data_IF_093082336157
#
_entry.id   IF_093082336157
#
_cell.length_a   1.000
_cell.length_b   1.000
_cell.length_c   1.000
_cell.angle_alpha   90.00
_cell.angle_beta   90.00
_cell.angle_gamma   90.00
#
_symmetry.space_group_name_H-M   'P 1'
#
loop_
_entity.id
_entity.type
_entity.pdbx_description
1 polymer ?
#
# COMPACT_ATOMS: atom_id res chain seq x y z
N UNK A 1 6.03 -15.93 1.29
CA UNK A 1 4.69 -15.89 1.38
C UNK A 1 4.79 -14.24 2.13
N UNK A 2 3.51 -13.40 0.61
CA UNK A 2 3.07 -12.44 0.76
C UNK A 2 1.51 -12.11 1.21
N UNK A 3 1.23 -11.71 1.79
CA UNK A 3 -0.34 -11.12 2.16
C UNK A 3 -0.63 -9.94 2.00
N UNK A 4 -1.25 -9.48 1.50
CA UNK A 4 -1.38 -7.77 1.28
C UNK A 4 -3.35 -7.72 1.88
N UNK A 5 -3.47 -6.90 2.54
CA UNK A 5 -4.76 -6.36 2.87
C UNK A 5 -4.94 -5.03 2.87
N UNK A 6 -6.05 -4.44 1.92
CA UNK A 6 -6.68 -3.01 1.68
C UNK A 6 -7.53 -2.91 3.07
N UNK A 7 -7.15 -2.40 4.31
CA UNK A 7 -8.62 -1.90 5.11
C UNK A 7 -9.16 -0.74 5.22
N UNK A 8 -8.87 0.05 3.98
CA UNK A 8 -9.53 1.43 3.73
C UNK A 8 -9.37 1.76 2.08
N UNK A 9 -10.08 2.24 1.27
CA UNK A 9 -10.14 2.98 0.10
C UNK A 9 -11.52 3.73 0.11
N UNK A 10 -11.47 5.29 0.42
CA UNK A 10 -12.11 6.53 0.39
C UNK A 10 -11.56 7.50 -0.60
N UNK A 11 -12.82 8.11 -1.13
CA UNK A 11 -12.56 9.23 -1.83
C UNK A 11 -12.82 10.26 -1.13
N UNK A 12 -12.03 11.93 -0.72
CA UNK A 12 -12.22 12.52 -0.09
C UNK A 12 -12.55 13.93 -1.48
N UNK A 13 -13.70 13.93 -1.07
CA UNK A 13 -14.24 14.54 -1.90
C UNK A 13 -13.85 16.59 -2.05
N UNK A 14 -13.12 16.86 -1.08
CA UNK A 14 -12.97 18.18 -0.86
C UNK A 14 -11.17 18.58 -1.36
N UNK A 15 -10.76 17.27 -1.80
CA UNK A 15 -9.38 17.47 -1.89
C UNK A 15 -9.38 16.50 -3.35
N UNK A 16 -10.48 16.38 -4.31
CA UNK A 16 -10.48 15.00 -5.10
C UNK A 16 -9.38 14.29 -5.23
N UNK A 17 -9.21 13.56 -4.16
CA UNK A 17 -7.82 12.45 -3.67
C UNK A 17 -8.63 11.28 -3.71
N UNK A 18 -7.91 9.94 -3.60
CA UNK A 18 -8.21 9.04 -3.07
C UNK A 18 -7.39 8.47 -1.83
N UNK A 19 -7.50 8.07 -0.87
CA UNK A 19 -7.03 7.65 0.65
C UNK A 19 -6.99 6.55 0.37
N UNK A 20 -5.91 5.26 0.13
CA UNK A 20 -6.17 3.82 1.13
C UNK A 20 -4.82 3.54 2.02
N UNK A 21 -5.06 2.52 2.57
CA UNK A 21 -4.21 1.98 3.65
C UNK A 21 -4.49 0.71 3.80
N UNK A 22 -3.90 0.09 4.60
CA UNK A 22 -4.16 -1.51 4.82
C UNK A 22 -2.69 -2.12 5.67
N UNK A 23 -2.07 -3.37 5.45
CA UNK A 23 -1.07 -3.82 6.27
C UNK A 23 -0.61 -5.10 4.85
N UNK A 24 0.75 -5.36 5.07
CA UNK A 24 1.36 -6.26 4.70
C UNK A 24 1.90 -7.18 5.64
N UNK A 25 1.56 -8.57 5.19
CA UNK A 25 2.10 -9.63 5.99
C UNK A 25 3.21 -10.50 5.16
N UNK A 26 4.42 -10.47 5.42
CA UNK A 26 5.58 -10.61 4.70
C UNK A 26 6.60 -10.83 5.82
N UNK A 27 7.06 -12.53 6.10
CA UNK A 27 8.61 -13.11 6.67
C UNK A 27 8.10 -12.68 8.06
N UNK A 28 6.70 -12.93 8.49
CA UNK A 28 6.51 -13.46 9.81
C UNK A 28 5.83 -12.14 10.26
N UNK A 29 6.37 -10.76 9.83
CA UNK A 29 5.88 -9.18 9.90
C UNK A 29 4.96 -9.09 9.49
N UNK A 30 3.70 -7.71 10.54
CA UNK A 30 3.23 -6.92 9.71
C UNK A 30 3.86 -5.19 9.39
N UNK A 31 3.23 -4.89 8.07
CA UNK A 31 4.04 -3.54 7.62
C UNK A 31 2.96 -3.28 7.31
N UNK A 32 2.61 -1.75 7.95
CA UNK A 32 1.32 -1.22 7.97
C UNK A 32 1.93 0.25 6.61
N UNK A 33 0.60 0.50 5.84
CA UNK A 33 1.21 1.60 4.65
C UNK A 33 -0.37 2.26 4.25
N UNK A 34 -0.07 3.18 4.21
CA UNK A 34 -1.17 4.56 3.47
C UNK A 34 -0.52 5.09 2.11
N UNK A 35 -1.82 5.10 1.56
CA UNK A 35 -1.34 5.81 0.02
C UNK A 35 -2.46 6.73 -0.77
N UNK A 36 -1.95 7.84 -0.72
CA UNK A 36 -2.72 9.32 -1.99
C UNK A 36 -2.42 8.75 -3.23
N UNK A 37 -3.75 8.82 -3.82
CA UNK A 37 -3.34 9.21 -5.47
C UNK A 37 -4.21 10.87 -5.45
N UNK A 38 -3.44 11.72 -5.73
CA UNK A 38 -4.00 12.83 -5.91
C UNK A 38 -4.37 13.07 -7.65
N UNK A 39 -5.28 13.65 -7.46
CA UNK A 39 -5.52 13.93 -8.85
C UNK A 39 -4.70 14.90 -10.61
N UNK A 40 -3.48 14.93 -9.90
CA UNK A 40 -2.44 15.44 -10.61
C UNK A 40 -1.63 14.06 -11.83
N UNK A 41 -1.96 13.07 -11.26
CA UNK A 41 -1.45 11.80 -12.75
C UNK A 41 -0.48 11.47 -12.50
N UNK A 42 0.28 11.13 -11.01
CA UNK A 42 1.31 10.74 -10.30
C UNK A 42 0.65 9.17 -9.57
N UNK A 43 -0.48 9.18 -9.24
CA UNK A 43 -0.95 7.32 -9.08
C UNK A 43 -0.66 7.16 -7.51
N UNK A 44 -0.72 5.78 -7.39
CA UNK A 44 -1.22 5.64 -5.96
C UNK A 44 0.74 5.74 -5.91
N UNK A 45 0.55 6.47 -4.51
CA UNK A 45 2.04 6.60 -3.26
C UNK A 45 1.90 5.46 -2.50
N UNK A 46 2.41 4.60 -2.27
CA UNK A 46 2.97 3.88 -1.21
C UNK A 46 3.81 4.29 0.20
N UNK A 47 2.95 4.87 1.30
CA UNK A 47 4.11 5.13 2.30
C UNK A 47 3.97 4.21 3.66
N UNK A 48 5.02 3.69 4.00
CA UNK A 48 5.25 3.40 5.47
C UNK A 48 4.30 4.49 6.47
N UNK A 49 3.78 3.55 7.42
CA UNK A 49 3.00 4.14 8.56
C UNK A 49 4.00 4.97 9.57
N UNK A 50 5.28 4.05 9.92
CA UNK A 50 6.39 4.53 10.39
C UNK A 50 7.40 4.36 9.71
N UNK A 51 8.41 5.16 9.67
CA UNK A 51 9.82 4.89 9.01
C UNK A 51 10.55 3.36 9.70
N UNK A 52 10.59 2.75 11.12
CA UNK A 52 11.11 1.67 11.62
C UNK A 52 10.20 0.82 10.91
N UNK A 53 9.22 0.40 10.87
CA UNK A 53 8.51 -0.83 10.52
C UNK A 53 8.71 -1.20 9.11
N UNK A 54 9.48 -0.65 8.74
CA UNK A 54 9.76 -1.11 6.71
C UNK A 54 11.46 -1.52 6.93
N UNK A 55 12.07 -1.14 7.99
CA UNK A 55 13.80 -1.24 8.25
C UNK A 55 14.28 -2.82 7.86
N UNK A 56 13.49 -3.53 8.03
CA UNK A 56 14.19 -5.01 7.86
C UNK A 56 14.18 -5.89 6.68
N UNK A 57 13.30 -4.91 5.54
CA UNK A 57 12.99 -5.53 4.52
C UNK A 57 14.20 -4.60 3.99
N UNK A 58 14.68 -5.17 2.28
CA UNK A 58 15.32 -4.92 1.40
C UNK A 58 14.68 -3.90 0.83
N UNK A 59 15.42 -2.39 -0.33
CA UNK A 59 14.96 -2.03 -1.03
C UNK A 59 14.29 -2.60 -2.35
N UNK A 60 14.18 -3.81 -2.72
CA UNK A 60 14.20 -4.46 -3.71
C UNK A 60 12.90 -5.13 -2.78
N UNK A 61 12.75 -5.68 -2.19
CA UNK A 61 11.51 -5.78 -1.52
C UNK A 61 10.57 -5.12 -0.99
N UNK A 62 10.84 -3.71 -0.57
CA UNK A 62 9.99 -3.03 -0.64
C UNK A 62 9.19 -2.40 -2.32
N UNK A 63 10.35 -2.58 -3.02
CA UNK A 63 9.71 -1.95 -4.78
C UNK A 63 8.67 -3.06 -5.11
N UNK A 64 9.17 -4.56 -4.65
CA UNK A 64 8.06 -6.16 -4.81
C UNK A 64 6.69 -5.45 -4.01
N UNK A 65 6.89 -5.22 -2.99
CA UNK A 65 5.75 -5.09 -2.39
C UNK A 65 4.99 -4.21 -2.76
N UNK A 66 5.35 -3.00 -2.71
CA UNK A 66 4.60 -1.87 -3.29
C UNK A 66 4.00 -2.01 -4.10
N UNK A 67 4.64 -2.53 -5.49
CA UNK A 67 4.32 -2.72 -6.77
C UNK A 67 2.60 -3.58 -6.82
N UNK A 68 2.73 -4.42 -5.78
CA UNK A 68 1.63 -5.91 -5.67
C UNK A 68 0.33 -4.65 -4.86
N UNK A 69 1.00 -4.06 -3.97
CA UNK A 69 -0.31 -3.54 -3.54
C UNK A 69 -0.33 -2.07 -4.73
N UNK A 70 0.23 -1.72 -5.28
CA UNK A 70 -0.88 -0.81 -6.63
C UNK A 70 -1.68 -1.33 -7.46
N UNK A 71 -0.82 -2.59 -7.69
CA UNK A 71 -1.60 -3.33 -8.43
C UNK A 71 -3.10 -3.44 -7.53
N UNK A 72 -3.27 -4.40 -6.33
CA UNK A 72 -4.02 -4.75 -6.26
C UNK A 72 -5.21 -3.30 -5.75
N UNK A 73 -5.00 -2.00 -5.81
CA UNK A 73 -5.40 -1.16 -5.68
C UNK A 73 -6.30 -0.53 -6.97
N UNK A 74 -5.55 -0.95 -8.09
CA UNK A 74 -6.26 -0.82 -9.58
C UNK A 74 -7.05 -1.41 -10.21
N UNK A 75 -6.59 -2.84 -9.20
CA UNK A 75 -7.30 -3.98 -9.25
C UNK A 75 -8.90 -3.93 -8.65
N UNK A 76 -9.19 -3.08 -7.71
CA UNK A 76 -9.90 -2.88 -6.81
C UNK A 76 -9.95 -4.44 -5.47
N UNK A 77 -8.78 -5.10 -5.52
CA UNK A 77 -8.86 -6.19 -4.67
C UNK A 77 -8.81 -5.71 -3.34
N UNK A 78 -9.56 -6.51 -2.34
CA UNK A 78 -9.28 -6.09 -1.28
C UNK A 78 -8.23 -6.52 -0.15
N UNK A 79 -8.15 -8.15 -0.70
CA UNK A 79 -7.18 -8.82 -0.15
C UNK A 79 -6.27 -9.76 -1.45
N UNK A 80 -4.63 -10.22 -0.87
CA UNK A 80 -4.03 -10.69 -2.02
C UNK A 80 -2.96 -11.65 -1.29
N UNK A 81 -3.10 -12.96 -1.75
CA UNK A 81 -1.78 -13.74 -1.20
C UNK A 81 -0.96 -14.77 -2.33
N UNK A 82 0.41 -14.14 -2.16
CA UNK A 82 1.77 -14.69 -3.09
C UNK A 82 2.50 -15.95 -2.34
#
# INVERSE_FOLDING_TARGET
MIKITIDSQYHRDQFDDWLAGGKVEYKNKKYYWSSQNNNYGFGWEIEPIAEGDWRDITEEEFNQITRLVKECLYEHKSEYNI
#
